data_IF_131102017221
#
_entry.id   IF_131102017221
#
_cell.length_a   1.000
_cell.length_b   1.000
_cell.length_c   1.000
_cell.angle_alpha   90.00
_cell.angle_beta   90.00
_cell.angle_gamma   90.00
#
_symmetry.space_group_name_H-M   'P 1'
#
loop_
_entity.id
_entity.type
_entity.pdbx_description
1 polymer ?
2 non-polymer ?
3 non-polymer ?
4 non-polymer ?
5 non-polymer ?
6 non-polymer ?
7 water ?
#
# COMPACT_ATOMS: atom_id res chain seq x y z
N UNK A 4 3.75 -24.27 -20.40
CA UNK A 4 2.28 -24.21 -20.65
C UNK A 4 1.63 -23.02 -19.95
N UNK A 5 0.36 -22.78 -20.26
CA UNK A 5 -0.39 -21.70 -19.62
C UNK A 5 -0.57 -21.96 -18.13
N UNK A 6 -1.00 -20.93 -17.43
CA UNK A 6 -1.21 -20.96 -15.99
C UNK A 6 -2.43 -20.14 -15.64
N UNK A 7 -3.23 -20.65 -14.71
CA UNK A 7 -4.24 -19.83 -14.06
C UNK A 7 -4.18 -20.08 -12.55
N UNK A 8 -4.75 -19.16 -11.79
CA UNK A 8 -4.71 -19.22 -10.34
C UNK A 8 -6.12 -19.36 -9.78
N UNK A 9 -6.22 -20.05 -8.65
CA UNK A 9 -7.41 -20.03 -7.81
C UNK A 9 -7.03 -19.39 -6.47
N UNK A 10 -7.80 -18.41 -6.02
CA UNK A 10 -7.55 -17.79 -4.72
C UNK A 10 -8.76 -18.00 -3.83
N UNK A 11 -8.53 -18.64 -2.68
CA UNK A 11 -9.58 -18.92 -1.70
C UNK A 11 -9.75 -17.72 -0.80
N UNK A 12 -10.94 -17.10 -0.87
CA UNK A 12 -11.16 -15.80 -0.22
C UNK A 12 -12.53 -15.66 0.45
N UNK A 13 -13.18 -16.79 0.73
CA UNK A 13 -14.58 -16.83 1.17
C UNK A 13 -14.81 -16.66 2.67
N UNK A 14 -13.74 -16.63 3.45
CA UNK A 14 -13.85 -16.70 4.90
C UNK A 14 -14.43 -15.46 5.58
N UNK A 15 -15.17 -15.71 6.66
CA UNK A 15 -15.76 -14.66 7.51
C UNK A 15 -14.73 -13.92 8.37
N UNK A 16 -13.69 -14.63 8.80
CA UNK A 16 -12.67 -14.02 9.65
C UNK A 16 -13.24 -13.56 10.98
N UNK A 17 -13.95 -14.47 11.63
CA UNK A 17 -14.62 -14.20 12.91
C UNK A 17 -13.70 -13.57 13.96
N UNK A 18 -12.46 -14.06 14.05
CA UNK A 18 -11.55 -13.65 15.13
C UNK A 18 -10.85 -12.31 14.85
N UNK A 19 -11.17 -11.70 13.71
CA UNK A 19 -10.82 -10.31 13.44
C UNK A 19 -11.81 -9.34 14.12
N UNK A 20 -12.95 -9.85 14.58
CA UNK A 20 -14.02 -9.05 15.18
C UNK A 20 -14.28 -7.78 14.36
N UNK A 21 -14.68 -8.00 13.12
CA UNK A 21 -14.80 -6.94 12.12
C UNK A 21 -16.06 -7.11 11.28
N UNK A 22 -16.57 -6.01 10.76
CA UNK A 22 -17.64 -6.07 9.75
C UNK A 22 -17.12 -6.47 8.37
N UNK A 23 -15.80 -6.43 8.18
CA UNK A 23 -15.17 -6.85 6.93
C UNK A 23 -14.97 -8.35 6.87
N UNK A 24 -15.03 -8.93 5.64
CA UNK A 24 -14.61 -10.31 5.53
C UNK A 24 -13.08 -10.44 5.67
N UNK A 25 -12.63 -11.66 5.90
CA UNK A 25 -11.27 -11.94 6.37
C UNK A 25 -10.17 -11.35 5.50
N UNK A 26 -10.33 -11.44 4.19
CA UNK A 26 -9.20 -11.13 3.30
C UNK A 26 -9.10 -9.67 2.88
N UNK A 27 -10.04 -8.83 3.33
CA UNK A 27 -10.02 -7.40 2.98
C UNK A 27 -9.20 -6.55 3.94
N UNK A 28 -8.83 -7.12 5.08
CA UNK A 28 -7.95 -6.43 6.04
C UNK A 28 -6.62 -6.13 5.34
N UNK A 29 -6.07 -4.95 5.58
CA UNK A 29 -4.96 -4.48 4.77
C UNK A 29 -3.59 -4.85 5.37
N UNK A 30 -2.63 -5.05 4.47
CA UNK A 30 -1.21 -5.12 4.78
C UNK A 30 -0.57 -4.05 3.90
N UNK A 31 0.19 -3.15 4.51
CA UNK A 31 0.81 -2.03 3.80
C UNK A 31 -0.21 -1.26 2.94
N UNK A 32 -1.40 -1.04 3.50
CA UNK A 32 -2.44 -0.24 2.84
C UNK A 32 -3.25 -0.92 1.75
N UNK A 33 -3.03 -2.22 1.57
CA UNK A 33 -3.58 -2.98 0.45
C UNK A 33 -4.24 -4.24 1.04
N UNK A 34 -5.50 -4.54 0.67
CA UNK A 34 -6.13 -5.78 1.18
C UNK A 34 -5.22 -7.00 0.98
N UNK A 35 -5.20 -7.91 1.94
CA UNK A 35 -4.41 -9.15 1.83
C UNK A 35 -4.64 -9.81 0.47
N UNK A 36 -5.90 -9.92 0.07
CA UNK A 36 -6.24 -10.63 -1.18
C UNK A 36 -5.66 -9.95 -2.42
N UNK A 37 -5.55 -8.61 -2.38
CA UNK A 37 -4.97 -7.83 -3.47
C UNK A 37 -3.47 -8.16 -3.66
N UNK A 38 -2.73 -8.35 -2.57
CA UNK A 38 -1.36 -8.82 -2.66
C UNK A 38 -1.30 -10.13 -3.45
N UNK A 39 -2.19 -11.06 -3.12
CA UNK A 39 -2.19 -12.38 -3.73
C UNK A 39 -2.61 -12.31 -5.22
N UNK A 40 -3.63 -11.51 -5.52
CA UNK A 40 -4.03 -11.26 -6.90
C UNK A 40 -2.85 -10.71 -7.71
N UNK A 41 -2.17 -9.70 -7.16
CA UNK A 41 -1.04 -9.10 -7.86
C UNK A 41 0.06 -10.13 -8.10
N UNK A 42 0.38 -10.93 -7.09
CA UNK A 42 1.38 -11.98 -7.24
C UNK A 42 0.98 -12.99 -8.33
N UNK A 43 -0.28 -13.38 -8.33
CA UNK A 43 -0.79 -14.28 -9.36
C UNK A 43 -0.64 -13.69 -10.75
N UNK A 44 -0.94 -12.40 -10.89
CA UNK A 44 -0.80 -11.69 -12.17
C UNK A 44 0.68 -11.64 -12.61
N UNK A 45 1.56 -11.31 -11.67
CA UNK A 45 2.98 -11.17 -12.00
C UNK A 45 3.62 -12.53 -12.37
N UNK A 46 3.01 -13.63 -11.91
CA UNK A 46 3.38 -14.97 -12.36
C UNK A 46 2.99 -15.29 -13.81
N UNK A 47 2.13 -14.47 -14.39
CA UNK A 47 1.65 -14.68 -15.75
C UNK A 47 0.34 -15.45 -15.81
N UNK A 48 -0.47 -15.38 -14.74
CA UNK A 48 -1.75 -16.10 -14.70
C UNK A 48 -2.68 -15.55 -15.78
N UNK A 49 -3.25 -16.45 -16.58
CA UNK A 49 -4.18 -16.07 -17.62
C UNK A 49 -5.56 -15.75 -17.03
N UNK A 50 -6.05 -16.63 -16.17
CA UNK A 50 -7.23 -16.38 -15.38
C UNK A 50 -6.88 -16.40 -13.89
N UNK A 51 -7.62 -15.64 -13.09
CA UNK A 51 -7.53 -15.68 -11.64
C UNK A 51 -8.93 -15.89 -11.12
N UNK A 52 -9.19 -17.09 -10.62
CA UNK A 52 -10.50 -17.44 -10.11
C UNK A 52 -10.59 -17.09 -8.62
N UNK A 53 -11.41 -16.09 -8.31
CA UNK A 53 -11.54 -15.62 -6.93
C UNK A 53 -12.74 -16.27 -6.28
N UNK A 54 -12.48 -17.17 -5.33
CA UNK A 54 -13.55 -17.85 -4.63
C UNK A 54 -13.93 -16.94 -3.47
N UNK A 55 -15.13 -16.42 -3.49
CA UNK A 55 -15.58 -15.50 -2.45
C UNK A 55 -16.93 -15.95 -1.91
N UNK A 56 -17.34 -15.37 -0.79
CA UNK A 56 -18.56 -15.79 -0.09
C UNK A 56 -19.00 -14.79 0.95
N UNK A 57 -18.43 -14.88 2.15
CA UNK A 57 -18.73 -13.89 3.20
C UNK A 57 -18.30 -12.47 2.83
N UNK A 58 -19.16 -11.50 3.19
CA UNK A 58 -18.91 -10.10 2.87
C UNK A 58 -18.87 -9.87 1.37
N UNK A 59 -19.68 -10.61 0.63
CA UNK A 59 -19.72 -10.56 -0.83
C UNK A 59 -19.83 -9.16 -1.38
N UNK A 60 -20.76 -8.38 -0.83
CA UNK A 60 -20.92 -6.98 -1.23
C UNK A 60 -19.67 -6.16 -1.07
N UNK A 61 -19.01 -6.30 0.07
CA UNK A 61 -17.80 -5.55 0.35
C UNK A 61 -16.65 -6.00 -0.54
N UNK A 62 -16.54 -7.31 -0.79
CA UNK A 62 -15.56 -7.83 -1.73
C UNK A 62 -15.70 -7.15 -3.10
N UNK A 63 -16.93 -7.12 -3.58
CA UNK A 63 -17.22 -6.55 -4.89
C UNK A 63 -16.95 -5.04 -4.98
N UNK A 64 -17.23 -4.30 -3.90
CA UNK A 64 -17.01 -2.86 -3.89
C UNK A 64 -15.52 -2.53 -3.70
N UNK A 65 -14.84 -3.28 -2.82
CA UNK A 65 -13.42 -3.07 -2.56
C UNK A 65 -12.49 -3.54 -3.66
N UNK A 66 -12.92 -4.51 -4.46
CA UNK A 66 -12.05 -5.11 -5.48
C UNK A 66 -12.66 -5.03 -6.86
N UNK A 67 -13.52 -4.03 -7.07
CA UNK A 67 -14.31 -3.90 -8.29
C UNK A 67 -13.48 -3.88 -9.59
N UNK A 68 -12.28 -3.33 -9.54
CA UNK A 68 -11.44 -3.21 -10.74
C UNK A 68 -10.43 -4.35 -10.92
N UNK A 69 -10.50 -5.37 -10.08
CA UNK A 69 -9.58 -6.50 -10.20
C UNK A 69 -9.97 -7.43 -11.35
N UNK A 70 -8.98 -7.87 -12.09
CA UNK A 70 -9.17 -8.76 -13.23
C UNK A 70 -9.21 -10.22 -12.74
N UNK A 71 -10.36 -10.57 -12.17
CA UNK A 71 -10.59 -11.90 -11.62
C UNK A 71 -11.93 -12.41 -12.12
N UNK A 72 -12.07 -13.73 -12.09
CA UNK A 72 -13.34 -14.41 -12.27
C UNK A 72 -13.98 -14.54 -10.88
N UNK A 73 -15.15 -13.94 -10.72
CA UNK A 73 -15.88 -13.93 -9.46
C UNK A 73 -16.67 -15.21 -9.27
N UNK A 74 -16.16 -16.08 -8.39
CA UNK A 74 -16.78 -17.39 -8.17
C UNK A 74 -17.38 -17.40 -6.77
N UNK A 75 -18.70 -17.24 -6.69
CA UNK A 75 -19.40 -17.11 -5.42
C UNK A 75 -19.78 -18.47 -4.85
N UNK A 76 -19.11 -18.82 -3.75
CA UNK A 76 -19.34 -20.05 -3.03
C UNK A 76 -20.44 -19.86 -1.96
N UNK A 77 -21.58 -20.51 -2.15
CA UNK A 77 -22.74 -20.34 -1.26
C UNK A 77 -22.55 -20.97 0.13
N UNK A 78 -21.72 -22.01 0.24
CA UNK A 78 -21.34 -22.56 1.55
C UNK A 78 -19.90 -23.08 1.58
N UNK A 79 -19.26 -22.92 2.73
CA UNK A 79 -17.87 -23.34 2.90
C UNK A 79 -17.86 -24.79 3.38
N UNK A 80 -17.68 -25.71 2.43
CA UNK A 80 -17.69 -27.13 2.74
C UNK A 80 -16.30 -27.74 2.69
N UNK A 81 -15.27 -26.90 2.63
CA UNK A 81 -13.87 -27.35 2.63
C UNK A 81 -13.10 -26.80 1.45
N UNK A 82 -11.77 -26.85 1.54
CA UNK A 82 -10.91 -26.27 0.52
C UNK A 82 -11.07 -26.95 -0.85
N UNK A 83 -11.34 -28.25 -0.87
CA UNK A 83 -11.50 -28.96 -2.15
C UNK A 83 -12.79 -28.53 -2.85
N UNK A 84 -13.83 -28.33 -2.06
CA UNK A 84 -15.09 -27.84 -2.56
C UNK A 84 -14.94 -26.43 -3.12
N UNK A 85 -14.16 -25.60 -2.44
CA UNK A 85 -13.91 -24.24 -2.90
C UNK A 85 -13.23 -24.26 -4.27
N UNK A 86 -12.14 -25.02 -4.39
CA UNK A 86 -11.41 -25.09 -5.65
C UNK A 86 -12.30 -25.67 -6.73
N UNK A 87 -13.12 -26.65 -6.36
CA UNK A 87 -14.02 -27.27 -7.34
C UNK A 87 -15.03 -26.29 -7.93
N UNK A 88 -15.34 -25.21 -7.22
CA UNK A 88 -16.25 -24.18 -7.75
C UNK A 88 -15.70 -23.51 -9.03
N UNK A 89 -14.37 -23.42 -9.13
CA UNK A 89 -13.70 -22.81 -10.28
C UNK A 89 -13.33 -23.84 -11.36
N UNK A 90 -13.37 -25.12 -11.00
CA UNK A 90 -12.88 -26.20 -11.88
C UNK A 90 -13.49 -26.26 -13.27
N UNK A 91 -14.79 -25.97 -13.41
CA UNK A 91 -15.36 -25.96 -14.76
C UNK A 91 -14.66 -24.99 -15.72
N UNK A 92 -13.91 -24.04 -15.17
CA UNK A 92 -13.21 -23.03 -15.95
C UNK A 92 -11.73 -23.36 -16.21
N UNK A 93 -11.24 -24.46 -15.64
CA UNK A 93 -9.86 -24.86 -15.85
C UNK A 93 -9.68 -25.41 -17.28
N UNK A 94 -8.64 -24.98 -17.98
CA UNK A 94 -8.26 -25.62 -19.24
C UNK A 94 -7.53 -26.90 -18.88
N UNK A 95 -7.81 -27.98 -19.62
CA UNK A 95 -7.20 -29.27 -19.35
C UNK A 95 -5.68 -29.20 -19.35
N UNK A 96 -5.11 -28.43 -20.28
CA UNK A 96 -3.67 -28.39 -20.47
C UNK A 96 -2.99 -27.09 -20.02
N UNK A 97 -3.58 -26.43 -19.03
CA UNK A 97 -2.91 -25.37 -18.29
C UNK A 97 -2.59 -25.84 -16.88
N UNK A 98 -1.59 -25.22 -16.28
CA UNK A 98 -1.32 -25.42 -14.87
C UNK A 98 -2.26 -24.54 -14.04
N UNK A 99 -2.63 -25.03 -12.87
CA UNK A 99 -3.41 -24.27 -11.90
C UNK A 99 -2.64 -24.22 -10.58
N UNK A 100 -2.47 -23.02 -10.04
CA UNK A 100 -1.89 -22.83 -8.72
C UNK A 100 -2.99 -22.39 -7.76
N UNK A 101 -3.01 -23.01 -6.58
CA UNK A 101 -4.01 -22.70 -5.56
C UNK A 101 -3.37 -21.89 -4.44
N UNK A 102 -3.95 -20.73 -4.17
CA UNK A 102 -3.42 -19.79 -3.20
C UNK A 102 -4.52 -19.36 -2.26
N UNK A 103 -4.13 -18.77 -1.14
CA UNK A 103 -5.06 -18.39 -0.08
C UNK A 103 -5.02 -16.88 0.11
N UNK A 104 -6.18 -16.26 0.07
CA UNK A 104 -6.32 -14.82 0.20
C UNK A 104 -5.88 -14.24 1.52
N UNK A 105 -5.77 -15.09 2.55
CA UNK A 105 -5.30 -14.67 3.88
C UNK A 105 -3.81 -14.99 4.13
N UNK A 106 -3.07 -15.27 3.07
CA UNK A 106 -1.62 -15.45 3.15
C UNK A 106 -0.95 -14.59 2.09
N UNK A 107 -0.82 -13.28 2.36
CA UNK A 107 -0.40 -12.31 1.35
C UNK A 107 1.10 -12.24 1.04
N UNK A 108 1.94 -12.90 1.82
CA UNK A 108 3.39 -12.72 1.69
C UNK A 108 4.05 -13.69 0.72
N UNK A 109 3.28 -14.64 0.18
CA UNK A 109 3.83 -15.61 -0.77
C UNK A 109 4.47 -14.90 -1.96
N UNK A 110 5.68 -15.31 -2.34
CA UNK A 110 6.42 -14.61 -3.41
C UNK A 110 6.30 -15.30 -4.78
N UNK A 111 6.45 -14.48 -5.82
CA UNK A 111 6.52 -14.95 -7.21
C UNK A 111 7.66 -15.96 -7.38
N UNK A 112 8.81 -15.67 -6.78
CA UNK A 112 10.00 -16.49 -6.95
C UNK A 112 9.79 -17.92 -6.38
N UNK A 113 9.16 -18.02 -5.21
CA UNK A 113 8.83 -19.30 -4.64
C UNK A 113 7.81 -20.05 -5.52
N UNK A 114 6.84 -19.32 -6.04
CA UNK A 114 5.78 -19.93 -6.84
C UNK A 114 6.27 -20.35 -8.23
N UNK A 115 7.25 -19.63 -8.78
CA UNK A 115 7.90 -20.06 -10.02
C UNK A 115 8.67 -21.36 -9.83
N UNK A 116 9.33 -21.48 -8.68
CA UNK A 116 10.08 -22.68 -8.31
C UNK A 116 9.12 -23.86 -8.15
N UNK A 117 7.99 -23.61 -7.49
CA UNK A 117 6.93 -24.60 -7.31
C UNK A 117 6.40 -25.12 -8.64
N UNK A 118 6.05 -24.19 -9.52
CA UNK A 118 5.51 -24.55 -10.83
C UNK A 118 6.54 -25.35 -11.63
N UNK A 119 7.81 -24.92 -11.56
CA UNK A 119 8.92 -25.57 -12.27
C UNK A 119 9.12 -27.03 -11.85
N UNK A 120 8.87 -27.31 -10.57
CA UNK A 120 9.08 -28.63 -10.01
C UNK A 120 7.96 -29.62 -10.35
N UNK A 121 6.82 -29.12 -10.86
CA UNK A 121 5.64 -29.96 -11.07
C UNK A 121 5.91 -31.01 -12.14
N UNK A 122 5.80 -32.30 -11.76
CA UNK A 122 5.99 -33.35 -12.76
C UNK A 122 4.76 -33.52 -13.66
N UNK A 123 4.98 -34.00 -14.88
CA UNK A 123 3.87 -34.19 -15.81
C UNK A 123 2.81 -35.09 -15.19
N UNK A 124 1.55 -34.68 -15.34
CA UNK A 124 0.39 -35.34 -14.72
C UNK A 124 0.46 -35.51 -13.19
N UNK A 125 1.32 -34.72 -12.55
CA UNK A 125 1.57 -34.83 -11.11
C UNK A 125 1.23 -33.56 -10.35
N UNK A 126 1.77 -33.44 -9.14
CA UNK A 126 1.53 -32.28 -8.28
C UNK A 126 2.85 -31.77 -7.70
N UNK A 127 3.02 -30.44 -7.66
CA UNK A 127 4.06 -29.79 -6.88
C UNK A 127 3.39 -29.24 -5.64
N UNK A 128 3.86 -29.68 -4.48
CA UNK A 128 3.31 -29.26 -3.19
C UNK A 128 4.30 -28.34 -2.48
N UNK A 129 3.82 -27.17 -2.06
CA UNK A 129 4.63 -26.26 -1.28
C UNK A 129 4.60 -26.71 0.17
N UNK A 130 5.79 -26.92 0.73
CA UNK A 130 5.94 -27.30 2.13
C UNK A 130 6.78 -26.26 2.86
N UNK A 131 6.81 -26.39 4.19
CA UNK A 131 7.60 -25.51 5.02
C UNK A 131 8.12 -26.30 6.23
N UNK A 132 9.32 -25.98 6.68
CA UNK A 132 9.86 -26.61 7.88
C UNK A 132 9.59 -25.75 9.10
N UNK A 133 8.98 -26.36 10.12
CA UNK A 133 8.60 -25.69 11.36
C UNK A 133 9.39 -26.28 12.53
N UNK A 134 9.75 -25.44 13.49
CA UNK A 134 10.52 -25.90 14.65
C UNK A 134 9.59 -26.68 15.60
N UNK A 135 8.36 -26.18 15.75
CA UNK A 135 7.29 -26.92 16.40
C UNK A 135 6.17 -27.20 15.38
N UNK A 136 6.22 -28.36 14.71
CA UNK A 136 5.24 -28.74 13.71
C UNK A 136 3.93 -29.31 14.26
N UNK A 137 3.77 -29.31 15.59
CA UNK A 137 2.58 -29.87 16.25
C UNK A 137 1.30 -29.33 15.62
N UNK A 138 0.38 -30.24 15.28
CA UNK A 138 -0.93 -29.86 14.74
C UNK A 138 -1.03 -29.87 13.22
N UNK A 139 0.12 -29.86 12.55
CA UNK A 139 0.17 -29.76 11.09
C UNK A 139 0.46 -31.12 10.45
N UNK A 140 0.06 -31.28 9.19
CA UNK A 140 0.24 -32.53 8.46
C UNK A 140 1.68 -32.76 8.04
N UNK A 141 2.25 -33.89 8.46
CA UNK A 141 3.66 -34.17 8.23
C UNK A 141 3.87 -34.70 6.82
N UNK A 142 4.89 -34.16 6.15
CA UNK A 142 5.29 -34.62 4.83
C UNK A 142 6.12 -35.90 4.93
N UNK A 143 5.66 -36.95 4.24
CA UNK A 143 6.38 -38.21 4.16
C UNK A 143 6.99 -38.37 2.77
N UNK A 144 8.31 -38.35 2.71
CA UNK A 144 9.03 -38.50 1.44
C UNK A 144 9.57 -39.92 1.28
N UNK A 145 9.25 -40.55 0.15
CA UNK A 145 9.85 -41.83 -0.25
C UNK A 145 10.39 -41.71 -1.67
N UNK A 146 11.71 -41.89 -1.81
CA UNK A 146 12.42 -41.75 -3.10
C UNK A 146 12.21 -40.39 -3.76
N UNK A 147 12.29 -39.33 -2.95
CA UNK A 147 12.17 -37.95 -3.45
C UNK A 147 10.75 -37.45 -3.68
N UNK A 148 9.77 -38.33 -3.49
CA UNK A 148 8.37 -37.99 -3.75
C UNK A 148 7.53 -38.04 -2.48
N UNK A 149 6.49 -37.20 -2.43
CA UNK A 149 5.60 -37.15 -1.28
C UNK A 149 4.59 -38.27 -1.41
N UNK A 150 4.64 -39.22 -0.49
CA UNK A 150 3.76 -40.39 -0.54
C UNK A 150 2.57 -40.27 0.39
N UNK A 151 2.63 -39.34 1.34
CA UNK A 151 1.55 -39.14 2.31
C UNK A 151 1.74 -37.83 3.07
N UNK A 152 0.62 -37.26 3.49
CA UNK A 152 0.59 -36.17 4.45
C UNK A 152 -0.10 -36.76 5.68
N UNK A 153 0.69 -37.01 6.72
CA UNK A 153 0.20 -37.67 7.92
C UNK A 153 -0.16 -36.60 8.94
N UNK A 154 -1.42 -36.58 9.34
CA UNK A 154 -1.89 -35.57 10.30
C UNK A 154 -1.40 -35.89 11.72
N UNK A 155 -1.35 -34.86 12.56
CA UNK A 155 -0.93 -34.97 13.96
C UNK A 155 -1.48 -36.22 14.64
N UNK A 156 -2.79 -36.38 14.57
CA UNK A 156 -3.49 -37.44 15.32
C UNK A 156 -3.21 -38.86 14.82
N UNK A 157 -2.70 -38.98 13.60
CA UNK A 157 -2.36 -40.29 13.02
C UNK A 157 -0.86 -40.64 13.11
N UNK A 158 -0.02 -39.64 13.28
CA UNK A 158 1.42 -39.82 13.18
C UNK A 158 1.97 -40.68 14.32
N UNK A 159 2.89 -41.60 13.97
CA UNK A 159 3.63 -42.36 14.98
C UNK A 159 4.73 -41.48 15.57
N UNK A 160 5.42 -42.01 16.58
CA UNK A 160 6.41 -41.23 17.33
C UNK A 160 7.49 -40.59 16.45
N UNK A 161 8.05 -41.34 15.50
CA UNK A 161 9.11 -40.78 14.64
C UNK A 161 8.56 -39.79 13.61
N UNK A 162 7.36 -40.05 13.11
CA UNK A 162 6.69 -39.12 12.19
C UNK A 162 6.41 -37.78 12.84
N UNK A 163 6.02 -37.79 14.11
CA UNK A 163 5.79 -36.55 14.86
C UNK A 163 7.02 -35.65 14.90
N UNK A 164 8.22 -36.24 14.82
CA UNK A 164 9.46 -35.45 14.81
C UNK A 164 9.77 -34.80 13.45
N UNK A 165 9.04 -35.18 12.41
CA UNK A 165 9.19 -34.55 11.10
C UNK A 165 8.80 -33.08 11.22
N UNK A 166 9.69 -32.21 10.74
CA UNK A 166 9.50 -30.76 10.80
C UNK A 166 8.85 -30.22 9.52
N UNK A 167 8.93 -30.97 8.43
CA UNK A 167 8.38 -30.53 7.15
C UNK A 167 6.87 -30.78 7.12
N UNK A 168 6.13 -29.74 6.75
CA UNK A 168 4.69 -29.68 6.92
C UNK A 168 4.02 -29.18 5.63
N UNK A 169 2.77 -29.62 5.42
CA UNK A 169 1.94 -29.22 4.27
C UNK A 169 1.42 -27.80 4.44
N UNK A 170 1.52 -27.00 3.38
CA UNK A 170 0.95 -25.65 3.39
C UNK A 170 -0.41 -25.55 2.70
N UNK A 171 -0.79 -26.55 1.90
CA UNK A 171 -2.03 -26.48 1.12
C UNK A 171 -1.89 -25.76 -0.22
N UNK A 172 -0.75 -25.12 -0.45
CA UNK A 172 -0.46 -24.48 -1.72
C UNK A 172 0.14 -25.51 -2.65
N UNK A 173 -0.42 -25.60 -3.87
CA UNK A 173 -0.06 -26.67 -4.78
C UNK A 173 -0.37 -26.29 -6.23
N UNK A 174 0.27 -27.03 -7.14
CA UNK A 174 0.16 -26.82 -8.56
C UNK A 174 -0.08 -28.16 -9.23
N UNK A 175 -1.08 -28.22 -10.09
CA UNK A 175 -1.31 -29.38 -10.95
C UNK A 175 -2.00 -28.92 -12.24
N UNK A 176 -2.11 -29.79 -13.22
CA UNK A 176 -2.79 -29.43 -14.46
C UNK A 176 -4.32 -29.44 -14.27
N UNK A 177 -5.02 -28.70 -15.12
CA UNK A 177 -6.47 -28.56 -15.02
C UNK A 177 -7.22 -29.87 -15.11
N UNK A 178 -6.82 -30.74 -16.02
CA UNK A 178 -7.45 -32.05 -16.18
C UNK A 178 -7.36 -32.87 -14.90
N UNK A 179 -6.16 -32.87 -14.31
CA UNK A 179 -5.89 -33.61 -13.08
C UNK A 179 -6.71 -33.07 -11.90
N UNK A 180 -6.78 -31.76 -11.76
CA UNK A 180 -7.67 -31.16 -10.75
C UNK A 180 -9.11 -31.58 -10.91
N UNK A 181 -9.65 -31.51 -12.13
CA UNK A 181 -11.04 -31.88 -12.38
C UNK A 181 -11.32 -33.34 -11.99
N UNK A 182 -10.39 -34.21 -12.34
CA UNK A 182 -10.46 -35.66 -12.09
C UNK A 182 -10.44 -35.96 -10.59
N UNK A 183 -9.44 -35.41 -9.91
CA UNK A 183 -9.21 -35.72 -8.50
C UNK A 183 -10.19 -35.03 -7.58
N UNK A 184 -10.55 -33.77 -7.87
CA UNK A 184 -11.53 -33.06 -7.04
C UNK A 184 -12.86 -33.83 -6.96
N UNK A 185 -13.23 -34.48 -8.05
CA UNK A 185 -14.44 -35.30 -8.10
C UNK A 185 -14.40 -36.54 -7.20
N UNK A 186 -13.20 -36.93 -6.78
CA UNK A 186 -12.98 -38.10 -5.93
C UNK A 186 -12.72 -37.75 -4.47
N UNK A 187 -12.73 -36.47 -4.11
CA UNK A 187 -12.54 -36.08 -2.72
C UNK A 187 -13.82 -36.32 -1.93
N UNK A 188 -13.71 -37.02 -0.81
CA UNK A 188 -14.83 -37.26 0.09
C UNK A 188 -14.74 -36.35 1.29
N UNK A 189 -15.73 -36.45 2.18
CA UNK A 189 -15.70 -35.71 3.44
C UNK A 189 -15.78 -36.64 4.66
N UNK A 190 -15.27 -37.86 4.51
CA UNK A 190 -15.33 -38.83 5.61
C UNK A 190 -14.19 -38.57 6.59
N UNK A 191 -14.41 -37.58 7.46
CA UNK A 191 -13.42 -37.20 8.46
C UNK A 191 -14.10 -36.47 9.61
N UNK A 192 -13.36 -36.21 10.69
CA UNK A 192 -13.95 -35.68 11.92
C UNK A 192 -14.67 -34.34 11.73
N UNK A 193 -14.24 -33.58 10.72
CA UNK A 193 -14.77 -32.26 10.43
C UNK A 193 -15.88 -32.29 9.37
N UNK A 194 -15.99 -33.40 8.65
CA UNK A 194 -17.00 -33.53 7.60
C UNK A 194 -16.76 -32.56 6.46
N UNK A 195 -15.50 -32.26 6.17
CA UNK A 195 -15.13 -31.32 5.12
C UNK A 195 -14.39 -31.99 3.96
N UNK A 196 -14.51 -31.38 2.78
CA UNK A 196 -13.80 -31.83 1.58
C UNK A 196 -12.45 -31.11 1.50
N UNK A 197 -11.37 -31.81 1.86
CA UNK A 197 -10.05 -31.20 1.97
C UNK A 197 -9.24 -31.33 0.69
N UNK A 198 -8.69 -30.21 0.24
CA UNK A 198 -7.79 -30.20 -0.91
C UNK A 198 -6.58 -31.11 -0.64
N UNK A 199 -6.17 -31.17 0.63
CA UNK A 199 -5.08 -32.05 1.10
C UNK A 199 -5.16 -33.46 0.52
N UNK A 200 -6.37 -33.98 0.40
CA UNK A 200 -6.60 -35.35 -0.10
C UNK A 200 -6.16 -35.60 -1.55
N UNK A 201 -5.89 -34.56 -2.32
CA UNK A 201 -5.38 -34.75 -3.68
C UNK A 201 -4.06 -35.49 -3.73
N UNK A 202 -3.24 -35.36 -2.68
CA UNK A 202 -1.93 -36.02 -2.64
C UNK A 202 -2.14 -37.53 -2.61
N UNK A 203 -3.03 -37.99 -1.73
CA UNK A 203 -3.39 -39.41 -1.67
C UNK A 203 -3.94 -39.89 -3.01
N UNK A 204 -4.85 -39.10 -3.59
CA UNK A 204 -5.48 -39.47 -4.86
C UNK A 204 -4.48 -39.54 -6.02
N UNK A 205 -3.56 -38.58 -6.08
CA UNK A 205 -2.46 -38.63 -7.04
C UNK A 205 -1.63 -39.90 -6.87
N UNK A 206 -1.28 -40.22 -5.63
CA UNK A 206 -0.51 -41.44 -5.35
C UNK A 206 -1.28 -42.73 -5.70
N UNK A 207 -2.60 -42.73 -5.49
CA UNK A 207 -3.49 -43.81 -5.96
C UNK A 207 -3.40 -44.02 -7.48
N UNK A 208 -3.19 -42.93 -8.21
CA UNK A 208 -3.19 -42.94 -9.68
C UNK A 208 -1.81 -43.16 -10.28
N UNK A 209 -0.84 -43.52 -9.45
CA UNK A 209 0.56 -43.61 -9.87
C UNK A 209 1.07 -42.33 -10.51
N UNK A 210 0.66 -41.20 -9.94
CA UNK A 210 1.16 -39.89 -10.34
C UNK A 210 2.09 -39.35 -9.26
N UNK A 211 3.08 -38.56 -9.68
CA UNK A 211 4.14 -38.11 -8.79
C UNK A 211 3.77 -36.83 -8.07
N UNK A 212 4.05 -36.78 -6.78
CA UNK A 212 3.93 -35.57 -5.98
C UNK A 212 5.33 -35.17 -5.52
N UNK A 213 5.74 -33.96 -5.88
CA UNK A 213 7.06 -33.44 -5.52
C UNK A 213 6.90 -32.32 -4.50
N UNK A 214 7.73 -32.33 -3.46
CA UNK A 214 7.73 -31.25 -2.47
C UNK A 214 8.70 -30.15 -2.87
N UNK A 215 8.28 -28.91 -2.65
CA UNK A 215 9.12 -27.74 -2.81
C UNK A 215 9.04 -26.97 -1.51
N UNK A 216 10.17 -26.75 -0.87
CA UNK A 216 10.18 -26.03 0.40
C UNK A 216 10.23 -24.53 0.18
N UNK A 217 9.43 -23.81 0.96
CA UNK A 217 9.52 -22.37 1.01
C UNK A 217 10.79 -22.01 1.77
N UNK A 218 11.56 -21.08 1.22
CA UNK A 218 12.80 -20.62 1.84
C UNK A 218 12.52 -19.86 3.14
N UNK A 219 11.51 -18.99 3.10
CA UNK A 219 11.11 -18.21 4.24
C UNK A 219 9.79 -18.71 4.80
N UNK A 220 9.79 -19.11 6.07
CA UNK A 220 8.60 -19.59 6.75
C UNK A 220 7.45 -18.59 6.72
N UNK A 221 7.76 -17.30 6.89
CA UNK A 221 6.75 -16.25 6.95
C UNK A 221 5.97 -16.08 5.65
N UNK A 222 6.61 -16.46 4.54
CA UNK A 222 6.02 -16.37 3.22
C UNK A 222 4.66 -17.05 3.12
N UNK A 223 4.54 -18.19 3.79
CA UNK A 223 3.32 -19.01 3.69
C UNK A 223 2.41 -18.79 4.89
N UNK A 224 2.77 -17.85 5.75
CA UNK A 224 2.02 -17.55 6.96
C UNK A 224 0.72 -16.80 6.63
N UNK A 225 -0.38 -17.26 7.22
CA UNK A 225 -1.66 -16.56 7.08
C UNK A 225 -2.02 -15.79 8.36
N UNK A 226 -3.05 -14.97 8.29
CA UNK A 226 -3.53 -14.24 9.46
C UNK A 226 -5.00 -14.56 9.74
N UNK A 227 -5.26 -15.09 10.92
CA UNK A 227 -6.62 -15.37 11.39
C UNK A 227 -7.15 -14.29 12.34
N UNK A 228 -6.24 -13.46 12.85
CA UNK A 228 -6.62 -12.37 13.72
C UNK A 228 -5.68 -11.18 13.49
N UNK A 229 -5.93 -10.07 14.18
CA UNK A 229 -5.17 -8.85 13.93
C UNK A 229 -3.78 -8.87 14.56
N UNK A 230 -3.59 -9.74 15.55
CA UNK A 230 -2.26 -9.95 16.12
C UNK A 230 -1.37 -10.59 15.05
N UNK A 231 -1.88 -11.65 14.42
CA UNK A 231 -1.15 -12.31 13.35
C UNK A 231 -0.93 -11.38 12.16
N UNK A 232 -1.94 -10.56 11.87
CA UNK A 232 -1.84 -9.61 10.76
C UNK A 232 -0.73 -8.58 11.00
N UNK A 233 -0.64 -8.08 12.24
CA UNK A 233 0.40 -7.13 12.63
C UNK A 233 1.80 -7.72 12.44
N UNK A 234 1.95 -9.02 12.73
CA UNK A 234 3.21 -9.70 12.54
C UNK A 234 3.57 -9.75 11.06
N UNK A 235 2.58 -10.04 10.20
CA UNK A 235 2.82 -10.05 8.75
C UNK A 235 3.21 -8.66 8.26
N UNK A 236 2.52 -7.64 8.78
CA UNK A 236 2.84 -6.24 8.46
C UNK A 236 4.30 -5.91 8.73
N UNK A 237 4.76 -6.22 9.94
CA UNK A 237 6.13 -5.95 10.38
C UNK A 237 7.14 -6.68 9.49
N UNK A 238 6.87 -7.95 9.21
CA UNK A 238 7.73 -8.74 8.33
C UNK A 238 7.82 -8.09 6.95
N UNK A 239 6.65 -7.70 6.42
CA UNK A 239 6.54 -7.07 5.11
C UNK A 239 7.31 -5.74 5.04
N UNK A 240 7.12 -4.89 6.05
CA UNK A 240 7.80 -3.58 6.08
C UNK A 240 9.31 -3.72 6.19
N UNK A 241 9.77 -4.65 7.03
CA UNK A 241 11.19 -4.94 7.15
C UNK A 241 11.82 -5.44 5.84
N UNK A 242 11.10 -6.29 5.11
CA UNK A 242 11.54 -6.75 3.80
C UNK A 242 11.64 -5.57 2.82
N UNK A 243 10.64 -4.70 2.82
CA UNK A 243 10.63 -3.52 1.95
C UNK A 243 11.78 -2.57 2.25
N UNK A 244 11.94 -2.28 3.54
CA UNK A 244 13.01 -1.41 4.02
C UNK A 244 14.38 -1.97 3.68
N UNK A 245 14.58 -3.27 3.87
CA UNK A 245 15.86 -3.91 3.56
C UNK A 245 16.21 -3.80 2.08
N UNK A 246 15.22 -3.98 1.21
CA UNK A 246 15.41 -3.81 -0.23
C UNK A 246 15.87 -2.40 -0.59
N UNK A 247 15.19 -1.40 -0.01
CA UNK A 247 15.56 -0.01 -0.24
C UNK A 247 16.98 0.30 0.26
N UNK A 248 17.32 -0.20 1.45
CA UNK A 248 18.66 -0.04 2.02
C UNK A 248 19.71 -0.61 1.08
N UNK A 249 19.47 -1.80 0.56
CA UNK A 249 20.43 -2.43 -0.37
C UNK A 249 20.49 -1.71 -1.73
N UNK A 250 19.43 -0.99 -2.10
CA UNK A 250 19.43 -0.12 -3.27
C UNK A 250 20.11 1.25 -3.01
N UNK A 251 20.45 1.52 -1.76
CA UNK A 251 21.22 2.71 -1.42
C UNK A 251 20.45 3.86 -0.80
N UNK A 252 19.22 3.60 -0.34
CA UNK A 252 18.47 4.59 0.40
C UNK A 252 18.92 4.52 1.86
N UNK A 253 19.34 5.65 2.43
CA UNK A 253 19.67 5.67 3.87
C UNK A 253 18.37 5.77 4.65
N UNK A 254 17.97 4.67 5.29
CA UNK A 254 16.84 4.66 6.20
C UNK A 254 17.41 4.56 7.59
N UNK A 255 17.29 5.64 8.37
CA UNK A 255 17.97 5.75 9.66
C UNK A 255 17.64 4.57 10.56
N UNK A 256 16.36 4.22 10.63
CA UNK A 256 15.92 3.04 11.38
C UNK A 256 14.84 2.31 10.59
N UNK A 257 15.18 1.18 9.96
CA UNK A 257 14.18 0.44 9.17
C UNK A 257 12.99 -0.12 9.97
N UNK A 258 13.09 -0.18 11.30
CA UNK A 258 11.98 -0.59 12.17
C UNK A 258 10.96 0.54 12.36
N UNK A 259 11.35 1.75 12.00
CA UNK A 259 10.49 2.92 12.07
C UNK A 259 10.35 3.58 10.71
N UNK A 260 9.95 2.78 9.74
CA UNK A 260 9.72 3.21 8.38
C UNK A 260 8.56 2.40 7.85
N UNK A 261 7.63 3.06 7.17
CA UNK A 261 6.49 2.38 6.57
C UNK A 261 6.34 2.82 5.14
N UNK A 262 6.26 1.85 4.23
CA UNK A 262 5.90 2.07 2.83
C UNK A 262 4.57 1.37 2.53
N UNK A 263 3.61 2.13 2.06
CA UNK A 263 2.26 1.66 1.76
C UNK A 263 1.91 2.03 0.33
N UNK A 264 2.62 1.41 -0.61
CA UNK A 264 2.52 1.75 -2.02
C UNK A 264 3.85 1.49 -2.73
N UNK A 265 4.28 2.44 -3.56
CA UNK A 265 5.53 2.29 -4.32
C UNK A 265 6.42 3.51 -4.15
N UNK A 266 7.73 3.27 -4.02
CA UNK A 266 8.72 4.33 -3.91
C UNK A 266 9.74 4.23 -5.05
N UNK A 267 9.86 5.31 -5.80
CA UNK A 267 10.91 5.48 -6.81
C UNK A 267 11.91 6.44 -6.18
N UNK A 268 13.20 6.13 -6.25
CA UNK A 268 14.22 6.95 -5.58
C UNK A 268 15.48 7.15 -6.41
N UNK A 269 16.14 8.28 -6.20
CA UNK A 269 17.47 8.52 -6.75
C UNK A 269 18.54 8.04 -5.79
N UNK A 270 19.73 8.61 -5.95
CA UNK A 270 20.86 8.28 -5.09
C UNK A 270 20.95 9.24 -3.92
N UNK A 271 21.59 8.77 -2.86
CA UNK A 271 21.87 9.58 -1.67
C UNK A 271 20.62 10.17 -1.01
N UNK A 272 19.51 9.43 -1.07
CA UNK A 272 18.28 9.79 -0.38
C UNK A 272 18.41 9.41 1.10
N UNK A 273 18.04 10.31 1.99
CA UNK A 273 18.05 10.05 3.44
C UNK A 273 16.65 10.20 4.05
N UNK A 274 16.18 9.16 4.73
CA UNK A 274 14.86 9.14 5.36
C UNK A 274 15.02 8.89 6.86
N UNK A 275 14.68 9.89 7.66
CA UNK A 275 14.80 9.81 9.11
C UNK A 275 13.66 8.96 9.70
N UNK A 276 13.70 8.79 11.02
CA UNK A 276 12.82 7.84 11.69
C UNK A 276 11.36 8.32 11.65
N UNK A 277 10.45 7.36 11.61
CA UNK A 277 9.00 7.59 11.62
C UNK A 277 8.50 8.38 10.42
N UNK A 278 8.89 7.94 9.23
CA UNK A 278 8.35 8.47 8.00
C UNK A 278 7.41 7.40 7.42
N UNK A 279 6.31 7.88 6.82
CA UNK A 279 5.32 7.04 6.15
C UNK A 279 5.21 7.53 4.71
N UNK A 280 5.38 6.59 3.79
CA UNK A 280 5.33 6.83 2.36
C UNK A 280 4.11 6.06 1.84
N UNK A 281 3.15 6.76 1.25
CA UNK A 281 1.88 6.16 0.82
C UNK A 281 1.60 6.44 -0.65
N UNK A 282 0.90 5.53 -1.30
CA UNK A 282 0.57 5.66 -2.72
C UNK A 282 1.83 5.60 -3.55
N UNK A 283 1.85 6.38 -4.62
CA UNK A 283 2.98 6.42 -5.53
C UNK A 283 3.87 7.63 -5.22
N UNK A 284 5.07 7.37 -4.70
CA UNK A 284 5.97 8.45 -4.34
C UNK A 284 7.26 8.34 -5.14
N UNK A 285 7.73 9.48 -5.64
CA UNK A 285 8.96 9.55 -6.40
C UNK A 285 9.86 10.59 -5.76
N UNK A 286 11.07 10.18 -5.37
CA UNK A 286 12.07 11.06 -4.78
C UNK A 286 13.29 11.13 -5.69
N UNK A 287 13.78 12.34 -5.99
CA UNK A 287 14.99 12.50 -6.80
C UNK A 287 16.25 12.28 -6.00
N UNK A 288 17.40 12.66 -6.58
CA UNK A 288 18.68 12.50 -5.92
C UNK A 288 18.82 13.45 -4.72
N UNK A 289 19.43 12.96 -3.65
CA UNK A 289 19.81 13.76 -2.49
C UNK A 289 18.62 14.43 -1.79
N UNK A 290 17.47 13.77 -1.82
CA UNK A 290 16.31 14.22 -1.07
C UNK A 290 16.52 13.80 0.38
N UNK A 291 16.26 14.73 1.29
CA UNK A 291 16.33 14.44 2.72
C UNK A 291 14.94 14.62 3.32
N UNK A 292 14.45 13.57 3.99
CA UNK A 292 13.15 13.60 4.66
C UNK A 292 13.35 13.48 6.18
N UNK A 293 12.93 14.51 6.90
CA UNK A 293 13.10 14.60 8.35
C UNK A 293 12.10 13.75 9.11
N UNK A 294 12.25 13.71 10.42
CA UNK A 294 11.45 12.79 11.21
C UNK A 294 9.95 13.16 11.18
N UNK A 295 9.10 12.14 11.20
CA UNK A 295 7.67 12.35 11.33
C UNK A 295 6.90 12.72 10.07
N UNK A 296 7.56 12.73 8.92
CA UNK A 296 6.90 13.20 7.71
C UNK A 296 5.97 12.13 7.14
N UNK A 297 4.92 12.59 6.46
CA UNK A 297 4.00 11.72 5.75
C UNK A 297 3.91 12.23 4.31
N UNK A 298 4.28 11.38 3.35
CA UNK A 298 4.21 11.70 1.94
C UNK A 298 3.26 10.73 1.26
N UNK A 299 2.17 11.24 0.69
CA UNK A 299 1.21 10.41 -0.03
C UNK A 299 1.01 10.91 -1.44
N UNK A 300 1.37 10.10 -2.44
CA UNK A 300 1.22 10.48 -3.84
C UNK A 300 1.88 11.82 -4.17
N UNK A 301 3.20 11.84 -4.09
CA UNK A 301 3.95 13.04 -4.31
C UNK A 301 5.13 12.79 -5.23
N UNK A 302 5.59 13.85 -5.88
CA UNK A 302 6.83 13.81 -6.63
C UNK A 302 7.74 14.89 -6.05
N UNK A 303 8.94 14.51 -5.64
CA UNK A 303 9.89 15.42 -5.03
C UNK A 303 11.15 15.46 -5.87
N UNK A 304 11.57 16.65 -6.29
CA UNK A 304 12.74 16.80 -7.15
C UNK A 304 14.07 16.65 -6.44
N UNK A 305 15.14 16.73 -7.23
CA UNK A 305 16.48 16.60 -6.67
C UNK A 305 16.74 17.66 -5.61
N UNK A 306 17.48 17.30 -4.56
CA UNK A 306 18.07 18.24 -3.60
C UNK A 306 17.05 18.97 -2.71
N UNK A 307 15.88 18.38 -2.56
CA UNK A 307 14.84 18.93 -1.68
C UNK A 307 15.08 18.42 -0.26
N UNK A 308 14.99 19.30 0.73
CA UNK A 308 14.95 18.87 2.11
C UNK A 308 13.53 19.12 2.63
N UNK A 309 12.91 18.08 3.16
CA UNK A 309 11.64 18.21 3.88
C UNK A 309 11.96 18.06 5.37
N UNK A 310 11.70 19.11 6.14
CA UNK A 310 12.04 19.14 7.54
C UNK A 310 10.91 18.50 8.36
N UNK A 311 11.18 18.17 9.63
CA UNK A 311 10.25 17.34 10.41
C UNK A 311 8.77 17.74 10.48
N UNK A 312 7.93 16.72 10.67
CA UNK A 312 6.49 16.89 10.87
C UNK A 312 5.82 17.68 9.76
N UNK A 313 6.16 17.33 8.52
CA UNK A 313 5.49 17.85 7.34
C UNK A 313 4.62 16.75 6.72
N UNK A 314 3.44 17.15 6.25
CA UNK A 314 2.44 16.22 5.69
C UNK A 314 2.11 16.67 4.27
N UNK A 315 2.34 15.80 3.29
CA UNK A 315 2.19 16.16 1.88
C UNK A 315 1.32 15.14 1.19
N UNK A 316 0.35 15.59 0.40
CA UNK A 316 -0.48 14.69 -0.40
C UNK A 316 -0.76 15.26 -1.78
N UNK A 317 -0.66 14.42 -2.81
CA UNK A 317 -1.05 14.79 -4.18
C UNK A 317 -0.39 16.10 -4.61
N UNK A 318 0.91 16.16 -4.37
CA UNK A 318 1.68 17.37 -4.54
C UNK A 318 2.94 17.13 -5.36
N UNK A 319 3.46 18.21 -5.94
CA UNK A 319 4.71 18.19 -6.71
C UNK A 319 5.62 19.27 -6.16
N UNK A 320 6.90 18.93 -5.99
CA UNK A 320 7.88 19.84 -5.39
C UNK A 320 9.15 19.83 -6.25
N UNK A 321 9.55 21.02 -6.67
CA UNK A 321 10.65 21.19 -7.59
C UNK A 321 11.99 21.11 -6.90
N UNK A 322 13.03 21.02 -7.71
CA UNK A 322 14.37 20.81 -7.20
C UNK A 322 14.84 21.98 -6.31
N UNK A 323 15.60 21.62 -5.29
CA UNK A 323 16.20 22.57 -4.37
C UNK A 323 15.17 23.30 -3.48
N UNK A 324 13.91 22.87 -3.51
CA UNK A 324 12.90 23.43 -2.61
C UNK A 324 13.22 23.04 -1.18
N UNK A 325 12.65 23.79 -0.24
CA UNK A 325 12.81 23.54 1.17
C UNK A 325 11.42 23.58 1.81
N UNK A 326 11.03 22.50 2.46
CA UNK A 326 9.69 22.39 3.05
C UNK A 326 9.82 22.07 4.53
N UNK A 327 8.99 22.70 5.35
CA UNK A 327 8.90 22.31 6.76
C UNK A 327 9.82 23.11 7.66
N UNK A 328 9.81 22.80 8.96
CA UNK A 328 8.99 21.78 9.59
C UNK A 328 7.55 22.27 9.74
N UNK A 329 6.65 21.35 10.09
CA UNK A 329 5.25 21.70 10.34
C UNK A 329 4.58 22.31 9.11
N UNK A 330 4.90 21.80 7.92
CA UNK A 330 4.25 22.27 6.69
C UNK A 330 3.17 21.28 6.26
N UNK A 331 2.11 21.80 5.64
CA UNK A 331 1.03 21.00 5.11
C UNK A 331 0.82 21.32 3.64
N UNK A 332 1.04 20.33 2.78
CA UNK A 332 0.70 20.44 1.37
C UNK A 332 -0.49 19.53 1.11
N UNK A 333 -1.59 20.14 0.67
CA UNK A 333 -2.82 19.42 0.37
C UNK A 333 -2.90 19.21 -1.14
N UNK A 334 -3.81 18.33 -1.59
CA UNK A 334 -3.87 18.01 -3.01
C UNK A 334 -3.86 19.22 -3.94
N UNK A 335 -3.08 19.10 -5.02
CA UNK A 335 -2.95 20.13 -6.02
C UNK A 335 -1.91 21.20 -5.67
N UNK A 336 -1.15 20.99 -4.60
CA UNK A 336 -0.05 21.90 -4.27
C UNK A 336 1.09 21.63 -5.24
N UNK A 337 1.53 22.66 -5.97
CA UNK A 337 2.64 22.54 -6.92
C UNK A 337 3.67 23.63 -6.63
N UNK A 338 4.81 23.22 -6.08
CA UNK A 338 5.85 24.15 -5.71
C UNK A 338 6.95 24.06 -6.75
N UNK A 339 7.37 25.19 -7.31
CA UNK A 339 8.45 25.19 -8.29
C UNK A 339 9.80 25.01 -7.59
N UNK A 340 10.86 24.97 -8.39
CA UNK A 340 12.22 24.89 -7.87
C UNK A 340 12.54 26.05 -6.94
N UNK A 341 13.38 25.78 -5.94
CA UNK A 341 13.98 26.82 -5.09
C UNK A 341 12.93 27.59 -4.26
N UNK A 342 11.78 26.97 -4.04
CA UNK A 342 10.73 27.58 -3.23
C UNK A 342 10.97 27.25 -1.78
N UNK A 343 10.29 27.99 -0.90
CA UNK A 343 10.42 27.80 0.54
C UNK A 343 9.04 27.83 1.18
N UNK A 344 8.67 26.76 1.88
CA UNK A 344 7.41 26.70 2.63
C UNK A 344 7.76 26.35 4.07
N UNK A 345 7.27 27.14 5.02
CA UNK A 345 7.72 27.06 6.41
C UNK A 345 6.66 26.56 7.39
N UNK A 346 6.90 26.81 8.66
CA UNK A 346 6.08 26.22 9.73
C UNK A 346 4.71 26.83 9.83
N UNK A 347 3.73 25.95 10.02
CA UNK A 347 2.34 26.34 10.23
C UNK A 347 1.83 27.01 8.97
N UNK A 348 2.22 26.44 7.83
CA UNK A 348 1.77 26.90 6.52
C UNK A 348 1.00 25.77 5.86
N UNK A 349 -0.13 26.13 5.25
CA UNK A 349 -1.00 25.19 4.55
C UNK A 349 -1.19 25.69 3.11
N UNK A 350 -0.87 24.84 2.14
CA UNK A 350 -1.02 25.15 0.72
C UNK A 350 -1.94 24.09 0.09
N UNK A 351 -3.02 24.56 -0.53
CA UNK A 351 -4.06 23.71 -1.13
C UNK A 351 -4.35 24.17 -2.57
N UNK A 352 -4.27 23.25 -3.52
CA UNK A 352 -4.66 23.52 -4.91
C UNK A 352 -4.13 24.87 -5.41
N UNK A 353 -2.83 25.03 -5.27
CA UNK A 353 -2.15 26.26 -5.65
C UNK A 353 -0.80 25.99 -6.27
N UNK A 354 -0.40 26.84 -7.21
CA UNK A 354 0.93 26.78 -7.80
C UNK A 354 1.78 27.92 -7.24
N UNK A 355 3.03 27.62 -6.89
CA UNK A 355 3.94 28.62 -6.30
C UNK A 355 5.23 28.62 -7.13
N UNK A 356 5.53 29.78 -7.71
CA UNK A 356 6.60 29.90 -8.70
C UNK A 356 7.98 29.97 -8.13
N UNK A 357 8.96 29.90 -9.01
CA UNK A 357 10.35 29.69 -8.62
C UNK A 357 10.83 30.75 -7.65
N UNK A 358 11.44 30.31 -6.55
CA UNK A 358 12.13 31.22 -5.63
C UNK A 358 11.22 31.86 -4.59
N UNK A 359 9.91 31.68 -4.74
CA UNK A 359 8.94 32.26 -3.81
C UNK A 359 9.01 31.63 -2.41
N UNK A 360 8.65 32.42 -1.40
CA UNK A 360 8.69 31.97 -0.02
C UNK A 360 7.37 32.23 0.70
N UNK A 361 6.91 31.21 1.41
CA UNK A 361 5.72 31.24 2.25
C UNK A 361 6.12 30.59 3.58
N UNK A 362 6.69 31.37 4.48
CA UNK A 362 7.43 30.82 5.60
C UNK A 362 6.75 30.74 6.97
N UNK A 363 5.57 31.32 7.16
CA UNK A 363 4.92 31.25 8.50
C UNK A 363 3.41 31.47 8.52
N UNK A 364 2.68 30.58 9.21
CA UNK A 364 1.36 30.92 9.72
C UNK A 364 0.42 31.43 8.62
N UNK A 365 0.37 30.68 7.52
CA UNK A 365 -0.28 31.14 6.29
C UNK A 365 -1.17 30.04 5.69
N UNK A 366 -2.28 30.46 5.08
CA UNK A 366 -3.11 29.61 4.27
C UNK A 366 -3.15 30.19 2.87
N UNK A 367 -2.70 29.40 1.89
CA UNK A 367 -2.83 29.72 0.48
C UNK A 367 -3.66 28.62 -0.20
N UNK A 368 -4.81 29.00 -0.75
CA UNK A 368 -5.70 28.05 -1.37
C UNK A 368 -6.22 28.56 -2.69
N UNK A 369 -6.38 27.67 -3.65
CA UNK A 369 -6.93 28.01 -4.97
C UNK A 369 -6.23 29.23 -5.57
N UNK A 370 -4.91 29.20 -5.55
CA UNK A 370 -4.09 30.34 -5.90
C UNK A 370 -3.01 30.03 -6.95
N UNK A 371 -2.63 31.04 -7.72
CA UNK A 371 -1.44 31.03 -8.54
C UNK A 371 -0.51 32.10 -8.00
N UNK A 372 0.71 31.72 -7.64
CA UNK A 372 1.72 32.66 -7.19
C UNK A 372 2.92 32.47 -8.10
N UNK A 373 3.45 33.59 -8.57
CA UNK A 373 4.55 33.60 -9.53
C UNK A 373 5.90 33.45 -8.88
N UNK A 374 6.94 33.90 -9.59
CA UNK A 374 8.31 33.69 -9.14
C UNK A 374 8.79 34.83 -8.26
N UNK A 375 9.64 34.50 -7.30
CA UNK A 375 10.29 35.47 -6.43
C UNK A 375 9.32 36.36 -5.65
N UNK A 376 8.23 35.76 -5.19
CA UNK A 376 7.30 36.43 -4.32
C UNK A 376 7.66 36.20 -2.87
N UNK A 377 7.25 37.14 -2.03
CA UNK A 377 7.46 37.10 -0.59
C UNK A 377 6.09 37.19 0.07
N UNK A 378 5.59 36.05 0.54
CA UNK A 378 4.27 35.94 1.16
C UNK A 378 4.46 35.97 2.67
N UNK A 379 4.08 37.08 3.28
CA UNK A 379 4.38 37.33 4.69
C UNK A 379 3.69 36.40 5.65
N UNK A 380 4.23 36.31 6.85
CA UNK A 380 3.58 35.62 7.95
C UNK A 380 2.13 36.07 8.10
N UNK A 381 1.21 35.13 8.33
CA UNK A 381 -0.15 35.48 8.67
C UNK A 381 -1.06 35.78 7.49
N UNK A 382 -0.54 35.64 6.28
CA UNK A 382 -1.32 35.92 5.07
C UNK A 382 -2.34 34.82 4.87
N UNK A 383 -3.53 35.19 4.44
CA UNK A 383 -4.61 34.22 4.27
C UNK A 383 -5.36 34.58 2.98
N UNK A 384 -5.53 33.58 2.10
CA UNK A 384 -6.47 33.68 0.99
C UNK A 384 -7.85 33.26 1.47
N UNK A 385 -8.87 34.02 1.12
CA UNK A 385 -10.23 33.70 1.54
C UNK A 385 -11.26 34.09 0.48
N UNK A 386 -12.52 33.76 0.77
CA UNK A 386 -13.64 34.04 -0.12
C UNK A 386 -14.75 34.80 0.57
N UNK A 387 -15.68 35.32 -0.24
CA UNK A 387 -16.93 35.87 0.30
C UNK A 387 -17.82 34.72 0.73
N UNK A 388 -18.78 35.03 1.58
CA UNK A 388 -19.83 34.09 1.94
C UNK A 388 -20.75 33.95 0.72
N UNK A 389 -20.49 32.95 -0.11
CA UNK A 389 -21.13 32.88 -1.44
C UNK A 389 -21.42 31.45 -1.79
N UNK A 390 -21.21 31.09 -3.06
CA UNK A 390 -21.07 29.68 -3.48
C UNK A 390 -19.77 29.53 -4.25
N UNK A 391 -19.29 28.30 -4.42
CA UNK A 391 -17.98 28.04 -5.02
C UNK A 391 -16.97 29.10 -4.64
N UNK A 392 -15.74 28.63 -4.43
CA UNK A 392 -14.65 29.46 -3.96
C UNK A 392 -13.70 29.75 -5.12
N UNK A 393 -13.27 30.99 -5.21
CA UNK A 393 -12.65 31.50 -6.41
C UNK A 393 -11.14 31.63 -6.26
N UNK A 394 -10.49 32.11 -7.32
CA UNK A 394 -9.04 32.04 -7.42
C UNK A 394 -8.35 33.36 -7.11
N UNK A 395 -7.20 33.27 -6.46
CA UNK A 395 -6.32 34.41 -6.19
C UNK A 395 -5.12 34.26 -7.12
N UNK A 396 -4.85 35.28 -7.93
CA UNK A 396 -3.74 35.26 -8.89
C UNK A 396 -2.71 36.32 -8.49
N UNK A 397 -1.52 35.86 -8.16
CA UNK A 397 -0.42 36.74 -7.78
C UNK A 397 0.69 36.56 -8.82
N UNK A 398 1.16 37.68 -9.37
CA UNK A 398 2.17 37.67 -10.40
C UNK A 398 3.57 37.45 -9.84
N UNK A 399 4.56 37.87 -10.61
CA UNK A 399 5.95 37.69 -10.24
C UNK A 399 6.42 38.86 -9.40
N UNK A 400 7.39 38.62 -8.54
CA UNK A 400 8.08 39.67 -7.78
C UNK A 400 7.14 40.51 -6.92
N UNK A 401 6.15 39.86 -6.31
CA UNK A 401 5.19 40.52 -5.43
C UNK A 401 5.58 40.34 -3.96
N UNK A 402 5.43 41.41 -3.18
CA UNK A 402 5.61 41.41 -1.74
C UNK A 402 4.23 41.56 -1.11
N UNK A 403 3.82 40.56 -0.31
CA UNK A 403 2.56 40.63 0.42
C UNK A 403 2.88 40.71 1.91
N UNK A 404 2.56 41.85 2.49
CA UNK A 404 2.94 42.14 3.87
C UNK A 404 2.17 41.28 4.83
N UNK A 405 2.74 41.08 6.01
CA UNK A 405 2.22 40.17 7.01
C UNK A 405 0.75 40.45 7.41
N UNK A 406 0.03 39.38 7.72
CA UNK A 406 -1.35 39.46 8.22
C UNK A 406 -2.30 40.16 7.26
N UNK A 407 -2.07 39.98 5.97
CA UNK A 407 -2.90 40.47 4.90
C UNK A 407 -3.87 39.37 4.45
N UNK A 408 -5.14 39.74 4.23
CA UNK A 408 -6.12 38.82 3.66
C UNK A 408 -6.28 39.16 2.20
N UNK A 409 -6.24 38.14 1.35
CA UNK A 409 -6.42 38.26 -0.08
C UNK A 409 -7.78 37.65 -0.35
N UNK A 410 -8.73 38.47 -0.79
CA UNK A 410 -10.12 38.03 -0.92
C UNK A 410 -10.44 37.71 -2.37
N UNK A 411 -10.56 36.40 -2.67
CA UNK A 411 -10.84 35.94 -4.05
C UNK A 411 -12.26 36.27 -4.50
N UNK A 412 -12.46 36.47 -5.82
CA UNK A 412 -11.44 36.45 -6.86
C UNK A 412 -10.67 37.76 -6.93
N UNK A 413 -9.35 37.69 -6.97
CA UNK A 413 -8.53 38.92 -7.05
C UNK A 413 -7.20 38.65 -7.76
N UNK A 414 -6.66 39.68 -8.40
CA UNK A 414 -5.42 39.56 -9.17
C UNK A 414 -4.46 40.63 -8.66
N UNK A 415 -3.22 40.24 -8.41
CA UNK A 415 -2.16 41.16 -8.00
C UNK A 415 -1.06 41.03 -9.05
N UNK A 416 -0.81 42.11 -9.79
CA UNK A 416 0.08 42.05 -10.95
C UNK A 416 1.56 42.10 -10.56
N UNK A 417 2.44 41.89 -11.54
CA UNK A 417 3.87 41.81 -11.31
C UNK A 417 4.39 43.03 -10.54
N UNK A 418 5.30 42.78 -9.60
CA UNK A 418 6.02 43.85 -8.91
C UNK A 418 5.25 44.64 -7.88
N UNK A 419 4.01 44.25 -7.60
CA UNK A 419 3.19 44.97 -6.63
C UNK A 419 3.70 44.75 -5.19
N UNK A 420 3.39 45.70 -4.31
CA UNK A 420 3.82 45.69 -2.93
C UNK A 420 2.61 45.97 -2.06
N UNK A 421 2.37 45.12 -1.07
CA UNK A 421 1.19 45.22 -0.22
C UNK A 421 1.64 45.31 1.23
N UNK A 422 1.23 46.38 1.91
CA UNK A 422 1.61 46.63 3.29
C UNK A 422 1.01 45.61 4.23
N UNK A 423 1.60 45.50 5.42
CA UNK A 423 1.08 44.61 6.45
C UNK A 423 -0.33 45.02 6.90
N UNK A 424 -1.16 44.02 7.21
CA UNK A 424 -2.48 44.25 7.80
C UNK A 424 -3.53 44.72 6.82
N UNK A 425 -3.32 44.45 5.53
CA UNK A 425 -4.19 44.94 4.48
C UNK A 425 -5.31 43.92 4.17
N UNK A 426 -6.47 44.42 3.73
CA UNK A 426 -7.52 43.57 3.19
C UNK A 426 -7.63 43.87 1.68
N UNK A 427 -7.25 42.92 0.84
CA UNK A 427 -7.22 43.13 -0.62
C UNK A 427 -8.46 42.51 -1.25
N UNK A 428 -9.31 43.37 -1.79
CA UNK A 428 -10.53 42.97 -2.48
C UNK A 428 -10.54 43.35 -3.96
N UNK A 429 -9.86 44.45 -4.28
CA UNK A 429 -9.78 44.94 -5.66
C UNK A 429 -8.42 44.60 -6.25
N UNK A 430 -8.40 44.39 -7.56
CA UNK A 430 -7.16 43.99 -8.25
C UNK A 430 -6.08 45.02 -8.03
N UNK A 431 -4.85 44.56 -7.91
CA UNK A 431 -3.70 45.43 -7.69
C UNK A 431 -2.87 45.44 -8.98
N UNK A 432 -2.53 46.63 -9.45
CA UNK A 432 -1.83 46.80 -10.73
C UNK A 432 -0.33 46.58 -10.65
N UNK A 433 0.32 46.53 -11.81
CA UNK A 433 1.76 46.33 -11.87
C UNK A 433 2.44 47.49 -11.16
N UNK A 434 3.45 47.17 -10.35
CA UNK A 434 4.18 48.19 -9.56
C UNK A 434 3.27 49.08 -8.71
N UNK A 435 2.13 48.56 -8.27
CA UNK A 435 1.26 49.32 -7.39
C UNK A 435 1.59 48.97 -5.95
N UNK A 436 1.78 50.00 -5.12
CA UNK A 436 1.96 49.86 -3.68
C UNK A 436 0.62 50.14 -3.02
N UNK A 437 0.18 49.22 -2.15
CA UNK A 437 -1.06 49.40 -1.42
C UNK A 437 -0.78 49.33 0.06
N UNK A 438 -1.06 50.41 0.78
CA UNK A 438 -0.83 50.44 2.20
C UNK A 438 -2.09 50.87 2.93
N UNK A 439 -2.38 50.17 4.02
CA UNK A 439 -3.59 50.42 4.79
C UNK A 439 -3.33 51.64 5.64
N UNK A 440 -4.30 52.55 5.65
CA UNK A 440 -4.27 53.74 6.48
C UNK A 440 -5.02 53.42 7.78
N UNK A 441 -4.30 53.35 8.87
CA UNK A 441 -4.92 53.01 10.15
C UNK A 441 -5.28 54.27 10.94
N UNK A 442 -6.32 54.15 11.75
CA UNK A 442 -6.68 55.18 12.70
C UNK A 442 -6.47 54.57 14.08
N UNK A 443 -5.73 55.29 14.90
CA UNK A 443 -5.39 54.84 16.25
C UNK A 443 -5.74 55.91 17.28
N UNK A 444 -6.15 55.42 18.45
CA UNK A 444 -6.35 56.26 19.63
C UNK A 444 -5.16 56.01 20.55
N UNK A 445 -4.47 57.07 20.95
CA UNK A 445 -3.34 56.97 21.86
C UNK A 445 -3.70 57.62 23.18
N UNK A 446 -3.60 56.85 24.26
CA UNK A 446 -3.97 57.32 25.59
C UNK A 446 -2.75 57.24 26.51
N UNK A 447 -2.28 58.40 26.95
CA UNK A 447 -1.06 58.47 27.75
C UNK A 447 -1.39 58.25 29.21
N UNK A 448 -0.43 57.73 29.97
CA UNK A 448 -0.65 57.50 31.40
C UNK A 448 -1.70 56.44 31.68
N UNK A 449 -1.83 55.45 30.79
CA UNK A 449 -2.67 54.29 31.06
C UNK A 449 -1.88 53.28 31.89
N UNK A 450 -2.19 53.22 33.19
CA UNK A 450 -1.54 52.30 34.13
C UNK A 450 -2.22 50.94 34.09
N UNK A 451 -1.45 49.90 33.72
CA UNK A 451 -1.98 48.54 33.64
C UNK A 451 -2.21 47.97 35.03
N UNK A 452 -3.18 47.05 35.17
CA UNK A 452 -3.45 46.36 36.42
C UNK A 452 -2.18 45.87 37.12
#
# INVERSE_FOLDING_TARGET
MTKKALSAVILAAGKGTRMYSDLPKVLHTIAGKPMVKHVIDTAHQLGSENIHLIYGHGGDLMRTHLANEQVNWVLQTEQLGTAHAVQQAAPFFKDNENIVVLYGDAPLITKETLEKLIEAKPENGIALLTVNLDNPTGYGRIIRENGNVVAIVEQKDANAEQLNIKEVNTGVMVSDGASFKKWLARVGNNNAQGEYYLTDLIALANQDNCQVVAVQATDVMEVEGANNRLQLAALERYFQNKQASKLLLEGVMIYDPARFDLRGTLEHGKDVEIDVNVIIEGNVKLGDRVKIGTGCVLKNVVIGNDVEIKPYSVLEDSIVGEKAAIGPFSRLRPGAELAAETHVGNFVEIKKSTVGKGSKVNHLTYVGDSEIGSNCNIGAGVITCNYDGANKFKTIIGDDVFVGSDTQLVAPVKVANGATIGAGTTITRDVGENELVITRVAQRHIQGWQRPIKKK
#
